data_IF_433352800018
#
_entry.id   IF_433352800018
#
_cell.length_a   1.000
_cell.length_b   1.000
_cell.length_c   1.000
_cell.angle_alpha   90.00
_cell.angle_beta   90.00
_cell.angle_gamma   90.00
#
_symmetry.space_group_name_H-M   'P 1'
#
loop_
_entity.id
_entity.type
_entity.pdbx_description
1 polymer ?
#
# COMPACT_ATOMS: atom_id res chain seq x y z
N UNK A 1 26.56 6.78 41.43
CA UNK A 1 26.66 6.09 39.95
C UNK A 1 25.23 4.52 39.46
N UNK A 2 24.29 5.56 38.82
CA UNK A 2 23.31 4.27 38.87
C UNK A 2 23.99 3.66 37.70
N UNK A 3 23.66 2.53 38.05
CA UNK A 3 24.20 1.06 37.26
C UNK A 3 23.02 1.74 36.00
N UNK A 4 23.69 0.83 34.56
CA UNK A 4 22.82 1.13 33.00
C UNK A 4 21.13 0.48 33.18
N UNK A 5 20.94 -0.11 34.49
CA UNK A 5 19.44 -1.30 34.32
C UNK A 5 18.48 0.39 34.82
N UNK A 6 19.01 1.45 35.36
CA UNK A 6 17.82 2.62 35.52
C UNK A 6 16.89 3.33 34.88
N UNK A 7 17.49 3.58 33.41
CA UNK A 7 16.76 4.42 32.33
C UNK A 7 16.37 3.81 31.06
N UNK A 8 15.45 1.94 31.32
CA UNK A 8 15.66 1.32 30.29
C UNK A 8 14.52 0.08 31.18
N UNK A 9 14.40 0.23 32.28
CA UNK A 9 13.11 -0.64 32.99
C UNK A 9 13.83 -1.89 32.95
N UNK A 10 13.33 -2.38 33.96
CA UNK A 10 13.35 -4.08 33.97
C UNK A 10 13.33 -5.10 32.99
N UNK A 11 12.70 -4.68 31.19
CA UNK A 11 12.26 -5.40 30.41
C UNK A 11 12.95 -5.15 29.58
N UNK A 12 14.10 -3.97 29.44
CA UNK A 12 14.96 -3.55 28.51
C UNK A 12 15.93 -5.01 27.16
N UNK A 13 16.10 -6.40 28.74
CA UNK A 13 16.79 -7.45 27.68
C UNK A 13 15.54 -8.34 26.63
N UNK A 14 14.05 -8.19 27.41
CA UNK A 14 13.20 -8.84 26.70
C UNK A 14 13.07 -7.70 25.18
N UNK A 15 12.69 -6.98 25.32
CA UNK A 15 12.67 -6.25 24.12
C UNK A 15 13.88 -6.19 23.41
N UNK A 16 14.83 -6.20 23.30
CA UNK A 16 15.68 -6.57 22.92
C UNK A 16 15.67 -7.74 21.93
N UNK A 17 15.18 -9.21 22.86
CA UNK A 17 15.52 -10.43 22.27
C UNK A 17 13.98 -10.75 21.13
N UNK A 18 13.21 -9.75 21.39
CA UNK A 18 11.93 -9.30 20.70
C UNK A 18 12.25 -8.81 19.82
N UNK A 19 12.96 -8.02 19.48
CA UNK A 19 13.32 -7.04 18.27
C UNK A 19 14.36 -7.86 17.78
N UNK A 20 15.20 -8.80 17.84
CA UNK A 20 16.18 -9.58 17.92
C UNK A 20 15.43 -10.49 16.69
N UNK A 21 14.47 -11.32 17.92
CA UNK A 21 13.21 -12.05 16.52
C UNK A 21 12.80 -11.60 15.73
N UNK A 22 12.05 -10.74 15.71
CA UNK A 22 11.23 -10.12 14.94
C UNK A 22 12.71 -9.55 13.66
N UNK A 23 13.63 -8.92 13.88
CA UNK A 23 14.84 -8.98 12.76
C UNK A 23 15.34 -10.45 12.05
N UNK A 24 15.54 -11.62 12.65
CA UNK A 24 15.67 -12.43 12.10
C UNK A 24 15.36 -13.41 11.63
N UNK A 25 13.73 -13.58 12.09
CA UNK A 25 13.35 -14.25 11.80
C UNK A 25 11.76 -14.36 10.49
N UNK A 26 10.80 -12.86 11.49
CA UNK A 26 9.92 -12.72 11.19
C UNK A 26 9.90 -11.53 9.15
N UNK A 27 11.05 -10.65 9.80
CA UNK A 27 11.17 -10.00 8.83
C UNK A 27 11.29 -11.00 7.30
N UNK A 28 12.39 -11.26 7.15
CA UNK A 28 12.92 -12.26 6.29
C UNK A 28 11.42 -13.04 5.36
N UNK A 29 10.56 -13.62 6.18
CA UNK A 29 9.53 -14.18 5.77
C UNK A 29 8.38 -13.47 5.16
N UNK A 30 8.33 -11.86 5.63
CA UNK A 30 7.50 -11.08 4.89
C UNK A 30 8.21 -10.93 4.03
N UNK A 31 9.53 -10.14 3.53
CA UNK A 31 10.21 -9.99 2.06
C UNK A 31 10.13 -11.07 1.30
N UNK A 32 10.48 -12.41 1.93
CA UNK A 32 10.23 -13.72 0.99
C UNK A 32 8.52 -14.18 0.63
N UNK A 33 7.64 -13.73 1.35
CA UNK A 33 6.53 -13.88 1.41
C UNK A 33 5.59 -12.68 -0.22
N UNK A 34 6.21 -11.65 0.28
CA UNK A 34 6.16 -10.56 -0.62
C UNK A 34 7.15 -10.27 -2.22
N UNK A 35 7.78 -11.22 -2.04
CA UNK A 35 9.01 -11.25 -3.15
C UNK A 35 9.16 -9.57 -3.86
N UNK A 36 9.08 -9.07 -2.50
CA UNK A 36 9.65 -7.42 -2.07
C UNK A 36 10.43 -6.82 -0.93
N UNK A 37 11.50 -6.38 -1.24
CA UNK A 37 12.40 -6.09 0.05
C UNK A 37 11.90 -4.62 0.59
N UNK A 38 11.06 -4.10 0.04
CA UNK A 38 10.78 -2.93 0.86
C UNK A 38 9.71 -3.21 2.10
N UNK A 39 10.11 -3.17 3.54
CA UNK A 39 9.27 -3.47 4.53
C UNK A 39 9.44 -2.12 5.34
N UNK A 40 8.25 -2.40 5.85
CA UNK A 40 7.51 -0.98 7.08
C UNK A 40 7.50 -1.69 8.08
N UNK A 41 8.39 -1.41 9.43
CA UNK A 41 7.78 -1.85 10.69
C UNK A 41 7.25 -0.71 11.71
N UNK A 42 6.06 -0.71 11.76
CA UNK A 42 5.11 -0.29 12.24
C UNK A 42 4.21 -0.73 13.53
N UNK A 43 4.35 0.28 14.87
CA UNK A 43 3.39 -0.31 15.76
C UNK A 43 4.38 0.34 16.79
N UNK A 44 3.59 0.03 18.20
CA UNK A 44 4.22 -0.48 19.33
C UNK A 44 5.60 -1.33 19.52
N UNK A 45 6.67 -0.95 19.93
CA UNK A 45 7.61 -1.01 20.78
C UNK A 45 8.32 -1.13 21.73
N UNK A 46 7.35 -0.53 22.65
CA UNK A 46 7.39 -0.33 23.87
C UNK A 46 8.59 0.23 24.25
N UNK A 47 9.33 1.02 23.18
CA UNK A 47 10.65 1.53 23.83
C UNK A 47 11.04 2.78 22.95
N UNK A 48 11.59 3.69 23.83
CA UNK A 48 11.87 4.71 23.04
C UNK A 48 13.11 4.83 22.30
N UNK A 49 12.99 5.68 21.19
CA UNK A 49 13.39 6.23 19.58
C UNK A 49 15.35 5.88 20.06
N UNK A 50 15.69 6.14 21.37
CA UNK A 50 16.94 5.79 21.36
C UNK A 50 17.48 4.26 21.97
N UNK A 51 16.90 3.49 22.42
CA UNK A 51 16.60 2.76 23.31
C UNK A 51 16.73 1.42 22.07
N UNK A 52 17.50 0.23 23.59
CA UNK A 52 18.12 -0.92 22.39
C UNK A 52 17.85 -1.75 21.22
N UNK A 53 16.35 -1.82 21.58
CA UNK A 53 15.71 -2.63 20.68
C UNK A 53 15.43 -1.74 19.27
N UNK A 54 15.52 -0.41 19.59
CA UNK A 54 15.11 0.75 18.25
C UNK A 54 16.94 0.67 17.68
N UNK A 55 17.66 0.90 18.03
CA UNK A 55 19.19 1.04 18.09
C UNK A 55 19.45 -0.37 17.07
N UNK A 56 19.44 -1.70 17.48
CA UNK A 56 19.27 -2.84 16.79
C UNK A 56 18.85 -2.88 15.72
N UNK A 57 17.41 -2.41 15.44
CA UNK A 57 16.64 -2.51 14.25
C UNK A 57 17.83 -0.93 12.87
N UNK A 58 18.10 0.22 13.65
CA UNK A 58 17.96 0.83 12.97
C UNK A 58 20.09 0.24 12.40
N UNK A 59 20.54 -0.60 13.73
CA UNK A 59 21.95 -1.09 12.95
C UNK A 59 21.62 -2.12 12.56
N UNK A 60 20.44 -2.70 11.60
CA UNK A 60 20.42 -3.57 11.03
C UNK A 60 19.91 -3.33 9.46
N UNK A 61 19.32 -1.64 9.20
CA UNK A 61 19.11 -1.08 7.85
C UNK A 61 18.20 -0.60 8.10
N UNK A 62 17.31 -0.85 9.17
CA UNK A 62 16.28 -0.16 9.34
C UNK A 62 16.12 1.38 9.42
N UNK A 63 15.44 2.40 8.96
CA UNK A 63 15.65 3.69 9.20
C UNK A 63 14.29 4.14 9.93
N UNK A 64 14.63 5.33 11.19
CA UNK A 64 13.75 5.54 11.84
C UNK A 64 12.97 6.59 10.67
N UNK A 65 11.88 6.39 10.49
CA UNK A 65 11.25 7.79 9.92
C UNK A 65 10.41 8.82 10.46
N UNK A 66 10.39 8.42 11.97
CA UNK A 66 9.75 9.53 12.80
C UNK A 66 10.83 10.61 12.99
N UNK A 67 11.84 10.03 13.01
CA UNK A 67 13.46 10.60 13.61
C UNK A 67 13.70 11.66 12.37
N UNK A 68 13.24 11.09 11.07
CA UNK A 68 13.07 11.71 9.86
C UNK A 68 12.57 12.64 9.50
N UNK A 69 11.34 12.60 9.47
CA UNK A 69 9.95 13.27 9.53
C UNK A 69 9.58 14.55 10.17
N UNK A 70 9.46 13.83 12.11
CA UNK A 70 9.05 14.56 13.04
C UNK A 70 9.69 15.43 13.50
N UNK A 71 11.12 14.31 14.09
CA UNK A 71 12.15 15.40 14.78
C UNK A 71 12.50 16.57 14.43
N UNK A 72 12.63 17.19 13.08
CA UNK A 72 13.26 18.41 12.85
C UNK A 72 12.34 19.17 12.29
N UNK A 73 10.66 18.75 12.91
CA UNK A 73 9.96 19.77 13.33
C UNK A 73 9.05 19.90 14.50
N UNK A 74 9.57 19.46 15.44
CA UNK A 74 9.02 19.43 16.87
C UNK A 74 9.96 18.09 18.00
N UNK A 75 9.44 17.97 19.04
CA UNK A 75 9.53 17.21 20.18
C UNK A 75 9.04 15.41 19.43
N UNK A 76 8.88 14.58 18.72
CA UNK A 76 8.56 13.15 18.64
C UNK A 76 7.67 12.88 19.89
N UNK A 77 6.28 12.67 20.05
CA UNK A 77 6.12 12.07 21.34
C UNK A 77 4.73 11.05 20.56
N UNK A 78 4.31 9.97 21.26
CA UNK A 78 3.05 9.73 20.97
C UNK A 78 2.43 8.60 22.05
N UNK A 79 3.03 9.05 23.43
CA UNK A 79 2.75 9.07 24.54
C UNK A 79 2.87 9.62 25.67
N UNK A 80 2.29 9.96 27.03
CA UNK A 80 2.12 11.06 27.96
C UNK A 80 1.85 9.86 29.06
N UNK A 81 3.05 9.55 30.06
CA UNK A 81 3.02 9.12 31.32
C UNK A 81 3.71 9.53 32.35
N UNK A 82 3.10 10.17 33.49
CA UNK A 82 3.41 10.61 34.67
C UNK A 82 3.97 12.03 34.67
N UNK A 83 3.62 12.68 33.11
CA UNK A 83 4.38 14.10 32.73
C UNK A 83 5.24 14.16 32.21
N UNK A 84 6.09 12.98 31.52
CA UNK A 84 7.00 12.99 30.90
C UNK A 84 6.28 12.38 29.15
N UNK A 85 7.04 13.05 28.14
CA UNK A 85 6.17 12.66 26.88
C UNK A 85 7.14 11.84 25.56
N UNK A 86 7.08 11.17 24.84
CA UNK A 86 7.81 10.50 24.29
C UNK A 86 6.94 9.54 23.49
N UNK A 87 8.15 8.95 22.51
CA UNK A 87 7.09 8.27 21.67
C UNK A 87 7.78 6.27 21.50
N UNK A 88 6.90 5.71 21.73
CA UNK A 88 6.67 4.11 21.62
C UNK A 88 6.31 3.33 20.63
N UNK A 89 5.70 4.23 19.60
CA UNK A 89 5.07 3.77 18.49
C UNK A 89 5.87 4.16 17.25
N UNK A 90 6.36 3.12 16.47
CA UNK A 90 7.56 3.41 15.46
C UNK A 90 7.39 3.47 14.44
N UNK A 91 7.99 3.81 13.03
CA UNK A 91 7.73 3.59 11.71
C UNK A 91 9.43 3.42 11.74
N UNK A 92 9.60 2.06 11.12
CA UNK A 92 10.84 1.88 10.64
C UNK A 92 10.81 1.03 9.11
N UNK A 93 11.50 2.32 8.16
CA UNK A 93 11.29 1.65 6.99
C UNK A 93 12.43 0.69 6.64
N UNK A 94 12.32 -0.14 5.81
CA UNK A 94 14.00 -0.95 5.16
C UNK A 94 14.35 0.49 4.61
N UNK A 95 15.38 0.17 3.67
CA UNK A 95 16.70 1.13 3.08
C UNK A 95 15.99 1.02 1.67
N UNK A 96 15.19 0.00 1.14
CA UNK A 96 14.54 0.10 0.04
C UNK A 96 13.13 1.10 -0.35
N UNK A 97 12.77 1.18 0.89
CA UNK A 97 11.58 1.53 1.26
C UNK A 97 11.93 3.25 1.72
N UNK A 98 12.61 3.28 2.53
CA UNK A 98 13.15 4.70 2.86
C UNK A 98 12.77 5.67 1.59
N UNK A 99 12.89 5.79 0.83
CA UNK A 99 13.02 6.50 -0.42
C UNK A 99 11.81 7.00 -0.72
N UNK A 100 10.71 5.89 -0.62
CA UNK A 100 9.28 6.09 -1.16
C UNK A 100 8.18 6.41 0.20
N UNK A 101 8.97 6.84 1.06
CA UNK A 101 8.01 7.17 2.49
C UNK A 101 8.25 8.79 1.95
N UNK A 102 7.03 9.19 1.94
CA UNK A 102 6.60 10.72 1.64
C UNK A 102 6.64 11.54 2.54
N UNK A 103 6.07 11.01 4.05
CA UNK A 103 5.92 11.88 4.80
C UNK A 103 5.40 10.84 6.05
N UNK A 104 5.81 11.19 7.38
CA UNK A 104 5.47 10.42 8.92
C UNK A 104 4.79 11.56 9.99
N UNK A 105 4.14 11.87 10.03
CA UNK A 105 3.41 12.36 11.40
C UNK A 105 3.11 11.33 12.68
N UNK A 106 2.76 12.28 14.13
CA UNK A 106 1.79 11.27 14.93
C UNK A 106 0.72 12.01 15.01
N UNK A 107 -0.43 11.48 14.81
CA UNK A 107 -1.48 12.50 15.07
C UNK A 107 -1.88 12.61 15.98
N UNK A 108 -1.97 13.76 17.07
CA UNK A 108 -2.08 14.30 18.74
C UNK A 108 -3.85 14.61 18.47
N UNK A 109 -4.69 13.08 19.20
CA UNK A 109 -5.84 12.96 18.96
C UNK A 109 -6.00 12.20 20.46
N UNK A 110 -5.49 11.62 21.00
CA UNK A 110 -5.44 10.76 22.21
C UNK A 110 -4.74 11.18 23.45
N UNK A 111 -2.96 11.09 23.27
CA UNK A 111 -1.98 11.09 24.21
C UNK A 111 -2.23 12.47 24.82
N UNK A 112 -2.67 13.55 24.75
CA UNK A 112 -2.62 14.75 24.99
C UNK A 112 -4.26 15.08 25.79
N UNK A 113 -5.34 13.94 25.30
CA UNK A 113 -6.35 13.87 25.75
C UNK A 113 -6.22 13.50 27.51
N UNK A 114 -7.43 14.28 28.39
CA UNK A 114 -7.38 13.97 29.46
C UNK A 114 -8.02 12.97 29.91
N UNK A 115 -7.56 12.27 31.03
CA UNK A 115 -7.81 11.07 32.05
C UNK A 115 -9.35 10.59 32.41
N UNK A 116 -9.90 11.83 32.31
CA UNK A 116 -11.35 12.45 32.59
C UNK A 116 -12.42 11.78 31.84
N UNK A 117 -11.75 11.53 30.06
CA UNK A 117 -12.93 11.21 28.96
C UNK A 117 -12.22 9.78 28.62
N UNK A 118 -11.43 8.89 29.48
CA UNK A 118 -10.58 7.66 28.98
C UNK A 118 -12.09 7.01 28.94
N UNK A 119 -11.73 5.75 27.80
CA UNK A 119 -12.48 4.46 27.50
C UNK A 119 -12.35 3.15 28.49
N UNK A 120 -11.53 3.53 29.76
CA UNK A 120 -11.31 2.73 30.79
C UNK A 120 -11.94 2.69 31.94
N UNK A 121 -12.79 1.87 31.79
CA UNK A 121 -13.82 1.89 33.29
C UNK A 121 -13.17 1.80 34.87
N UNK A 122 -11.97 1.20 34.54
CA UNK A 122 -11.58 1.04 35.75
C UNK A 122 -11.44 2.22 37.31
N UNK A 123 -11.39 1.17 38.20
CA UNK A 123 -11.84 2.10 39.48
C UNK A 123 -13.06 2.70 39.47
N UNK A 124 -13.79 2.21 38.81
CA UNK A 124 -15.17 2.27 39.00
C UNK A 124 -15.70 3.81 38.22
N UNK A 125 -15.25 3.95 37.47
CA UNK A 125 -15.51 5.30 36.43
C UNK A 125 -16.93 4.97 35.72
N UNK A 126 -17.70 6.31 35.85
CA UNK A 126 -18.99 5.88 34.37
C UNK A 126 -18.40 6.35 33.35
N UNK A 127 -18.65 5.34 32.72
CA UNK A 127 -18.33 5.82 30.94
C UNK A 127 -18.12 6.71 30.29
N UNK A 128 -17.31 7.79 30.68
CA UNK A 128 -17.54 9.51 29.78
C UNK A 128 -17.05 9.54 28.56
N UNK A 129 -16.21 8.23 28.46
CA UNK A 129 -15.80 8.70 26.79
C UNK A 129 -17.39 8.92 25.44
N UNK A 130 -16.48 9.04 24.87
CA UNK A 130 -17.39 9.89 23.85
C UNK A 130 -17.18 8.77 22.54
N UNK A 131 -18.02 8.37 21.71
CA UNK A 131 -17.31 7.18 20.30
C UNK A 131 -17.20 8.41 19.60
N UNK A 132 -16.12 9.10 19.10
CA UNK A 132 -15.33 10.16 18.04
C UNK A 132 -14.10 9.52 17.99
N UNK A 133 -13.06 10.42 17.55
CA UNK A 133 -11.50 10.25 17.34
C UNK A 133 -10.81 10.48 19.05
N UNK A 134 -11.06 11.19 19.69
CA UNK A 134 -10.53 11.45 20.97
C UNK A 134 -10.59 10.69 21.78
N UNK A 135 -9.45 10.57 22.30
CA UNK A 135 -9.01 9.43 23.63
C UNK A 135 -9.49 8.01 23.72
N UNK A 136 -9.41 7.58 21.99
CA UNK A 136 -10.08 6.46 21.57
C UNK A 136 -8.58 5.35 21.92
N UNK A 137 -7.76 5.91 22.56
CA UNK A 137 -6.79 5.29 23.07
C UNK A 137 -5.25 6.20 23.68
N UNK A 138 -4.72 5.41 24.64
CA UNK A 138 -3.61 6.18 25.59
C UNK A 138 -2.76 6.33 24.38
N UNK A 139 -2.71 6.26 23.32
CA UNK A 139 -1.89 6.36 22.40
C UNK A 139 -1.83 7.22 20.89
N UNK A 140 -1.45 8.32 20.91
CA UNK A 140 -1.54 8.97 19.57
C UNK A 140 -0.92 8.05 17.91
N UNK A 141 -1.64 8.13 17.08
CA UNK A 141 -1.70 7.06 16.23
C UNK A 141 -0.14 7.58 14.96
N UNK A 142 0.75 6.95 14.68
CA UNK A 142 1.60 6.83 14.27
C UNK A 142 1.15 6.83 12.03
N UNK A 143 0.87 7.72 11.59
CA UNK A 143 0.19 8.04 10.10
C UNK A 143 1.68 7.88 8.89
N UNK A 144 1.87 7.07 8.68
CA UNK A 144 2.78 7.20 7.67
C UNK A 144 2.41 7.02 5.97
N UNK A 145 2.66 7.87 5.12
CA UNK A 145 2.50 8.43 3.75
C UNK A 145 3.33 7.80 2.75
N UNK A 146 3.06 7.17 1.81
CA UNK A 146 4.30 6.32 0.75
C UNK A 146 3.61 6.74 -0.72
N UNK A 147 4.69 6.86 -1.34
CA UNK A 147 4.78 7.16 -2.46
C UNK A 147 5.64 6.23 -3.48
N UNK A 148 4.70 4.68 -3.59
CA UNK A 148 5.15 3.49 -4.86
C UNK A 148 5.03 3.95 -5.61
N UNK A 149 5.85 3.32 -6.26
CA UNK A 149 6.21 3.42 -8.12
C UNK A 149 4.59 2.13 -8.43
N UNK A 150 3.84 2.38 -9.27
CA UNK A 150 2.89 1.30 -9.95
C UNK A 150 4.02 -0.04 -10.63
N UNK A 151 3.68 -1.37 -10.23
CA UNK A 151 3.75 -2.34 -10.58
C UNK A 151 3.33 -2.78 -11.96
N UNK A 152 2.84 -1.65 -12.43
CA UNK A 152 2.40 -1.46 -13.88
C UNK A 152 2.83 -0.17 -14.59
N UNK A 153 2.52 -0.16 -16.13
CA UNK A 153 3.25 1.06 -16.75
C UNK A 153 2.31 1.03 -17.94
N UNK A 154 1.83 2.21 -18.30
CA UNK A 154 1.42 2.73 -19.23
C UNK A 154 2.01 2.72 -20.70
N UNK A 155 1.96 1.69 -21.87
CA UNK A 155 2.52 1.38 -22.71
C UNK A 155 1.71 1.59 -23.97
N UNK A 156 0.53 2.24 -24.24
CA UNK A 156 -0.57 2.83 -24.93
C UNK A 156 0.23 3.67 -25.95
N UNK A 157 0.92 4.53 -26.20
CA UNK A 157 1.57 5.23 -26.95
C UNK A 157 2.91 4.54 -27.71
N UNK A 158 3.50 3.30 -26.88
CA UNK A 158 4.21 2.46 -27.44
C UNK A 158 4.30 1.01 -28.53
N UNK A 159 2.47 1.70 -28.20
CA UNK A 159 1.54 0.39 -29.48
C UNK A 159 0.73 1.22 -30.32
N UNK A 160 0.05 0.04 -31.87
CA UNK A 160 -1.13 0.57 -32.18
C UNK A 160 -1.99 -0.71 -32.16
N UNK A 161 -3.12 0.21 -31.43
CA UNK A 161 -4.22 -0.22 -31.15
C UNK A 161 -5.62 0.06 -32.36
N UNK A 162 -5.75 -1.21 -32.92
CA UNK A 162 -7.24 -1.29 -34.32
C UNK A 162 -8.03 -2.18 -33.54
N UNK A 163 -9.37 -1.93 -34.20
CA UNK A 163 -10.69 -2.88 -33.41
C UNK A 163 -11.55 -2.84 -34.95
N UNK A 164 -11.52 -3.85 -35.07
CA UNK A 164 -13.12 -4.13 -35.93
C UNK A 164 -14.22 -3.98 -35.52
N UNK A 165 -15.01 -3.60 -36.41
CA UNK A 165 -16.45 -3.59 -36.19
C UNK A 165 -16.81 -4.29 -35.03
N UNK A 166 -18.09 -3.92 -34.22
CA UNK A 166 -18.24 -4.78 -33.76
C UNK A 166 -20.14 -5.33 -34.19
N UNK A 167 -19.47 -7.06 -34.33
CA UNK A 167 -20.65 -7.83 -34.65
C UNK A 167 -21.86 -8.41 -33.68
N UNK A 168 -22.99 -8.11 -33.31
CA UNK A 168 -24.41 -9.04 -32.85
C UNK A 168 -24.31 -9.98 -33.18
N UNK A 169 -24.02 -11.10 -32.12
CA UNK A 169 -24.59 -12.48 -32.24
C UNK A 169 -26.18 -12.51 -31.74
N UNK A 170 -27.10 -12.30 -32.97
CA UNK A 170 -28.37 -12.87 -32.44
C UNK A 170 -29.04 -14.03 -31.51
N UNK A 171 -28.38 -14.85 -31.63
CA UNK A 171 -28.78 -16.17 -30.38
C UNK A 171 -28.31 -15.85 -28.90
N UNK A 172 -27.36 -15.34 -28.80
CA UNK A 172 -26.83 -14.80 -27.42
C UNK A 172 -27.63 -13.26 -27.28
N UNK A 173 -27.28 -12.51 -27.85
CA UNK A 173 -27.71 -11.37 -27.97
C UNK A 173 -26.14 -10.30 -27.45
N UNK A 174 -24.99 -11.28 -27.46
CA UNK A 174 -23.73 -10.25 -27.80
C UNK A 174 -23.33 -10.28 -28.31
N UNK A 175 -22.16 -8.34 -28.02
CA UNK A 175 -21.58 -7.93 -28.94
C UNK A 175 -19.93 -8.45 -29.19
N UNK A 176 -19.38 -8.46 -29.99
CA UNK A 176 -18.04 -9.06 -30.18
C UNK A 176 -17.51 -8.27 -31.53
N UNK A 177 -16.13 -7.81 -30.91
CA UNK A 177 -14.97 -7.16 -31.30
C UNK A 177 -13.56 -7.38 -31.41
N UNK A 178 -12.61 -7.77 -32.72
CA UNK A 178 -11.70 -7.99 -32.76
C UNK A 178 -10.22 -7.01 -32.13
N UNK A 179 -10.12 -7.03 -31.45
CA UNK A 179 -8.69 -5.80 -31.23
C UNK A 179 -7.41 -6.38 -31.65
N UNK A 180 -7.00 -5.59 -32.73
CA UNK A 180 -5.52 -6.03 -32.84
C UNK A 180 -4.25 -5.06 -32.16
N UNK A 181 -3.37 -5.57 -31.49
CA UNK A 181 -2.23 -4.26 -31.11
C UNK A 181 -1.20 -5.00 -31.41
N UNK A 182 -0.24 -4.05 -32.12
CA UNK A 182 1.22 -4.07 -32.24
C UNK A 182 2.04 -3.31 -31.43
N UNK A 183 2.90 -3.81 -30.98
CA UNK A 183 4.18 -3.28 -30.58
C UNK A 183 5.24 -2.40 -31.50
N UNK A 184 4.79 -0.56 -31.22
CA UNK A 184 5.20 0.10 -32.33
C UNK A 184 6.67 0.45 -32.15
N UNK A 185 7.42 0.08 -30.75
CA UNK A 185 8.36 0.71 -30.08
C UNK A 185 9.08 -0.35 -30.76
N UNK A 186 10.92 0.02 -30.38
CA UNK A 186 11.89 -0.45 -30.90
C UNK A 186 12.81 -1.72 -29.69
N UNK A 187 12.05 -1.58 -28.25
CA UNK A 187 11.78 -2.72 -27.21
C UNK A 187 10.53 -3.53 -27.23
N UNK A 188 11.03 -4.63 -26.42
CA UNK A 188 10.08 -5.92 -26.30
C UNK A 188 9.21 -5.31 -25.12
N UNK A 189 7.77 -4.98 -25.07
CA UNK A 189 6.65 -4.57 -24.18
C UNK A 189 6.92 -6.02 -22.99
N UNK A 190 7.81 -6.10 -22.30
CA UNK A 190 7.39 -7.28 -21.02
C UNK A 190 6.10 -7.18 -20.83
N UNK A 191 5.56 -8.53 -20.74
CA UNK A 191 4.20 -8.94 -19.48
C UNK A 191 4.53 -9.30 -18.18
N UNK A 192 3.21 -9.42 -17.72
CA UNK A 192 2.12 -9.87 -18.13
C UNK A 192 1.58 -8.65 -19.25
N UNK A 193 0.84 -8.11 -19.84
CA UNK A 193 0.13 -7.11 -20.97
C UNK A 193 -1.42 -7.31 -20.68
N UNK A 194 -2.12 -5.85 -20.38
CA UNK A 194 -3.66 -5.82 -20.52
C UNK A 194 -4.21 -4.93 -21.16
N UNK A 195 -5.12 -5.20 -21.73
CA UNK A 195 -6.25 -4.10 -22.59
C UNK A 195 -6.95 -4.09 -21.87
N UNK A 196 -7.09 -2.67 -21.40
CA UNK A 196 -7.90 -2.20 -20.43
C UNK A 196 -8.80 -1.14 -21.24
N UNK A 197 -10.30 -1.50 -20.81
CA UNK A 197 -11.41 -0.74 -21.95
C UNK A 197 -11.71 0.30 -20.89
N UNK A 198 -11.09 2.06 -21.52
CA UNK A 198 -11.38 2.88 -20.61
C UNK A 198 -13.19 3.39 -20.74
N UNK A 199 -13.99 3.69 -20.29
CA UNK A 199 -15.27 4.72 -20.42
C UNK A 199 -16.38 4.27 -20.70
N UNK A 200 -16.22 2.80 -20.41
CA UNK A 200 -17.62 1.74 -21.09
C UNK A 200 -18.88 2.48 -20.58
N UNK A 201 -19.75 2.22 -21.47
CA UNK A 201 -21.08 2.95 -20.94
C UNK A 201 -21.47 1.98 -20.13
N UNK A 202 -22.20 2.95 -18.59
CA UNK A 202 -23.34 2.14 -17.81
C UNK A 202 -23.92 1.03 -18.65
N UNK A 203 -24.11 0.22 -17.61
CA UNK A 203 -25.08 -0.79 -18.36
C UNK A 203 -24.77 -1.97 -19.63
N UNK A 204 -23.15 -1.60 -20.04
CA UNK A 204 -22.49 -2.37 -20.73
C UNK A 204 -21.05 -3.07 -20.48
N UNK A 205 -21.39 -4.47 -20.02
CA UNK A 205 -20.17 -5.26 -19.76
C UNK A 205 -19.33 -6.07 -20.52
N UNK A 206 -18.22 -5.78 -20.00
CA UNK A 206 -17.03 -6.54 -20.92
C UNK A 206 -17.46 -8.54 -20.15
N UNK A 207 -17.32 -9.45 -21.13
CA UNK A 207 -17.55 -10.77 -20.66
C UNK A 207 -16.13 -11.00 -20.73
N UNK A 208 -15.54 -11.90 -19.74
CA UNK A 208 -14.68 -12.71 -19.43
C UNK A 208 -13.40 -11.58 -19.05
N UNK A 209 -13.44 -10.38 -18.63
CA UNK A 209 -12.42 -9.85 -18.25
C UNK A 209 -11.82 -10.21 -17.09
N UNK A 210 -10.79 -10.12 -17.28
CA UNK A 210 -9.71 -10.33 -16.34
C UNK A 210 -9.77 -9.99 -14.96
N UNK A 211 -9.93 -8.82 -14.78
CA UNK A 211 -10.43 -8.17 -13.57
C UNK A 211 -10.94 -6.35 -14.26
N UNK A 212 -10.45 -5.52 -13.31
CA UNK A 212 -11.09 -3.67 -13.09
C UNK A 212 -9.85 -2.96 -12.33
N UNK A 213 -9.43 -2.07 -13.35
CA UNK A 213 -8.33 -0.91 -13.08
C UNK A 213 -8.64 0.28 -13.35
N UNK A 214 -8.73 0.80 -11.57
CA UNK A 214 -9.33 2.08 -12.00
C UNK A 214 -10.86 2.24 -12.37
N UNK A 215 -11.98 1.45 -11.84
CA UNK A 215 -12.90 0.52 -12.20
C UNK A 215 -13.06 0.77 -13.74
N UNK A 216 -12.40 0.58 -14.45
CA UNK A 216 -12.29 -0.05 -15.78
C UNK A 216 -12.00 -1.51 -16.16
N UNK A 217 -12.48 -2.17 -16.63
CA UNK A 217 -12.79 -3.34 -17.04
C UNK A 217 -11.46 -3.80 -18.29
N UNK A 218 -10.60 -5.26 -18.00
CA UNK A 218 -9.25 -5.45 -18.60
C UNK A 218 -9.34 -6.88 -19.02
N UNK A 219 -8.72 -7.01 -19.77
CA UNK A 219 -8.59 -8.34 -20.79
C UNK A 219 -7.02 -8.76 -20.05
N UNK A 220 -6.36 -9.80 -19.95
CA UNK A 220 -4.87 -10.52 -20.11
C UNK A 220 -4.80 -10.81 -21.15
N UNK A 221 -3.74 -10.10 -21.97
CA UNK A 221 -3.78 -10.66 -23.59
C UNK A 221 -2.86 -11.85 -23.42
N UNK A 222 -3.09 -12.84 -24.20
CA UNK A 222 -2.57 -14.20 -24.36
C UNK A 222 -1.24 -14.10 -24.89
N UNK A 223 0.05 -14.29 -23.84
CA UNK A 223 1.30 -14.28 -24.12
C UNK A 223 2.25 -13.50 -22.92
N UNK A 224 3.02 -13.74 -22.82
CA UNK A 224 3.80 -13.22 -21.73
C UNK A 224 4.80 -11.99 -22.19
N UNK A 225 4.76 -11.58 -23.34
CA UNK A 225 5.53 -10.48 -23.60
C UNK A 225 5.31 -9.99 -25.03
N UNK A 226 5.59 -9.18 -25.97
CA UNK A 226 5.35 -8.42 -27.43
C UNK A 226 6.66 -7.64 -28.04
N UNK A 227 6.81 -8.36 -28.50
CA UNK A 227 8.60 -8.07 -29.58
C UNK A 227 8.49 -6.81 -30.45
N UNK A 228 9.25 -6.10 -30.66
CA UNK A 228 8.84 -4.75 -31.59
C UNK A 228 8.26 -5.43 -32.77
N UNK A 229 7.55 -4.45 -33.36
CA UNK A 229 6.47 -5.12 -34.76
C UNK A 229 5.61 -6.30 -34.85
N UNK A 230 5.38 -6.95 -33.37
CA UNK A 230 4.72 -8.24 -33.27
C UNK A 230 3.16 -7.63 -33.11
N UNK A 231 2.60 -8.44 -33.38
CA UNK A 231 0.95 -7.77 -32.96
C UNK A 231 0.32 -9.12 -32.70
N UNK A 232 -0.62 -8.85 -31.73
CA UNK A 232 -1.40 -9.52 -30.91
C UNK A 232 -2.74 -9.32 -31.03
N UNK A 233 -3.55 -10.78 -31.56
CA UNK A 233 -5.29 -10.20 -31.62
C UNK A 233 -6.02 -10.82 -30.12
N UNK A 234 -6.82 -10.06 -30.24
CA UNK A 234 -7.67 -10.57 -28.75
C UNK A 234 -9.23 -10.23 -28.95
N UNK A 235 -10.18 -11.13 -28.61
CA UNK A 235 -11.82 -10.80 -28.50
C UNK A 235 -12.35 -10.11 -27.66
N UNK A 236 -12.79 -9.17 -27.65
CA UNK A 236 -13.97 -8.36 -26.65
C UNK A 236 -15.19 -8.99 -26.86
N UNK A 237 -15.74 -9.12 -25.96
CA UNK A 237 -17.49 -9.57 -26.45
C UNK A 237 -18.12 -8.59 -24.94
N UNK A 238 -19.35 -8.37 -24.92
CA UNK A 238 -19.91 -7.20 -24.41
C UNK A 238 -21.32 -7.99 -24.28
N UNK A 239 -21.61 -8.02 -22.82
CA UNK A 239 -23.19 -7.68 -22.68
C UNK A 239 -24.04 -6.46 -22.80
N UNK A 240 -25.03 -6.23 -23.56
CA UNK A 240 -25.16 -4.92 -23.30
C UNK A 240 -27.19 -5.03 -23.96
N UNK A 241 -27.63 -5.25 -22.54
CA UNK A 241 -29.37 -5.41 -22.56
C UNK A 241 -29.85 -4.22 -22.94
N UNK A 242 -29.58 -2.54 -22.88
CA UNK A 242 -29.87 -1.72 -23.01
C UNK A 242 -29.55 -1.64 -24.72
N UNK A 243 -29.04 -1.87 -25.29
CA UNK A 243 -28.81 -1.83 -26.59
C UNK A 243 -28.49 -0.35 -26.87
N UNK A 244 -27.67 0.14 -26.28
CA UNK A 244 -26.57 1.58 -26.00
C UNK A 244 -25.39 1.67 -26.54
N UNK A 245 -25.03 2.83 -27.13
CA UNK A 245 -24.04 2.52 -28.23
C UNK A 245 -22.49 1.93 -27.49
N UNK A 246 -21.83 1.11 -28.22
CA UNK A 246 -20.82 0.67 -27.07
C UNK A 246 -19.50 1.34 -27.41
N UNK A 247 -19.07 2.69 -26.54
CA UNK A 247 -17.50 3.29 -27.28
C UNK A 247 -16.88 2.59 -25.93
N UNK A 248 -15.45 3.02 -26.21
CA UNK A 248 -14.45 3.00 -25.24
C UNK A 248 -13.18 3.55 -25.88
N UNK A 249 -12.26 3.70 -24.42
CA UNK A 249 -10.95 4.23 -25.22
C UNK A 249 -10.11 3.06 -24.10
N UNK A 250 -8.97 2.38 -25.77
CA UNK A 250 -8.57 1.14 -25.29
C UNK A 250 -7.30 1.51 -24.83
N UNK A 251 -6.63 1.07 -23.83
CA UNK A 251 -5.05 1.43 -23.58
C UNK A 251 -4.81 -0.39 -23.08
N UNK A 252 -3.10 0.06 -23.69
CA UNK A 252 -2.62 -1.21 -22.87
C UNK A 252 -1.03 -0.78 -21.94
N UNK A 253 -1.83 -1.56 -20.96
CA UNK A 253 -0.28 -1.58 -19.69
C UNK A 253 0.55 -2.80 -19.99
N UNK A 254 1.55 -2.59 -19.34
CA UNK A 254 2.28 -3.63 -18.49
C UNK A 254 2.57 -4.13 -17.17
N UNK A 255 2.69 -4.84 -16.88
CA UNK A 255 3.22 -5.36 -15.30
C UNK A 255 1.55 -5.89 -14.61
N UNK A 256 1.71 -5.81 -13.67
CA UNK A 256 0.87 -6.60 -12.44
C UNK A 256 -0.05 -5.35 -11.68
N UNK A 257 -1.71 -5.50 -11.96
CA UNK A 257 -2.25 -4.66 -11.50
C UNK A 257 -2.51 -5.05 -10.10
#
# INVERSE_FOLDING_TARGET
MPTAATARGCWNASRVEQAARLRDYFLPQVVAAANDPDVLVVGDMNAYGMEDPIRLLNAAGYVNEIERFVRPQGTPYSYVFGAESGYLDHALASTSLDGQVAGVTEWHNNADEPEAIDYNIENGNTEPYVKDAFRASDHDPVVVSLNLAPTYLDVTTSSSITRSALLLNRATGKYSATVKITNTSGAVLTGPLHLVLEGLPSGVTLDGKSGEQGGAPYLTLPGASLAPGATVSVTTTFTNPSKSSIGYTPKLFTGTF
#
